data_IF_768811812234
#
_entry.id   IF_768811812234
#
_cell.length_a   1.000
_cell.length_b   1.000
_cell.length_c   1.000
_cell.angle_alpha   90.00
_cell.angle_beta   90.00
_cell.angle_gamma   90.00
#
_symmetry.space_group_name_H-M   'P 1'
#
loop_
_entity.id
_entity.type
_entity.pdbx_description
1 polymer ?
#
# COMPACT_ATOMS: atom_id res chain seq x y z
N UNK A 1 23.10 24.70 16.36
CA UNK A 1 22.14 24.85 15.28
C UNK A 1 22.08 23.30 14.60
N UNK A 2 21.35 22.21 14.69
CA UNK A 2 21.52 21.45 14.50
C UNK A 2 20.34 20.53 13.49
N UNK A 3 20.98 20.21 12.32
CA UNK A 3 20.87 20.32 11.13
C UNK A 3 19.76 18.69 11.37
N UNK A 4 18.82 18.81 11.26
CA UNK A 4 17.86 17.44 11.46
C UNK A 4 17.33 17.58 9.48
N UNK A 5 18.37 17.10 8.99
CA UNK A 5 18.43 16.57 7.32
C UNK A 5 17.71 15.72 8.03
N UNK A 6 16.28 15.08 7.98
CA UNK A 6 15.33 14.05 7.37
C UNK A 6 14.84 14.80 6.11
N UNK A 7 14.88 13.36 5.40
CA UNK A 7 15.15 13.01 3.93
C UNK A 7 13.02 13.49 4.10
N UNK A 8 12.66 13.57 2.81
CA UNK A 8 11.04 13.87 2.64
C UNK A 8 10.32 12.60 3.39
N UNK A 9 10.89 11.58 2.98
CA UNK A 9 10.50 9.79 3.22
C UNK A 9 10.75 9.19 4.86
N UNK A 10 11.29 9.91 5.62
CA UNK A 10 11.88 9.43 7.05
C UNK A 10 11.62 9.89 7.96
N UNK A 11 9.76 9.34 8.46
CA UNK A 11 8.92 9.79 9.11
C UNK A 11 7.82 8.30 9.30
N UNK A 12 6.78 8.83 10.31
CA UNK A 12 5.53 8.21 10.57
C UNK A 12 4.53 8.44 9.14
N UNK A 13 4.55 7.54 8.14
CA UNK A 13 3.29 7.40 7.26
C UNK A 13 1.89 7.32 7.99
N UNK A 14 1.22 8.48 7.41
CA UNK A 14 -0.51 8.55 7.64
C UNK A 14 -0.75 7.45 6.77
N UNK A 15 -1.53 6.40 7.39
CA UNK A 15 -2.12 5.43 6.45
C UNK A 15 -3.74 6.43 6.04
N UNK A 16 -3.55 6.40 4.29
CA UNK A 16 -4.78 7.00 3.73
C UNK A 16 -5.94 6.03 3.52
N UNK A 17 -7.25 6.67 3.56
CA UNK A 17 -8.49 6.05 2.98
C UNK A 17 -8.17 4.73 1.92
N UNK A 18 -8.88 3.23 2.46
CA UNK A 18 -8.71 2.42 1.18
C UNK A 18 -9.88 3.12 0.09
N UNK A 19 -11.02 4.02 0.15
CA UNK A 19 -12.30 4.04 0.01
C UNK A 19 -11.39 4.59 -1.78
N UNK A 20 -12.28 4.19 -2.37
CA UNK A 20 -11.98 4.69 -3.64
C UNK A 20 -10.37 4.59 -4.36
N UNK A 21 -9.93 3.70 -3.56
CA UNK A 21 -8.48 3.34 -3.95
C UNK A 21 -8.20 2.68 -5.33
N UNK A 22 -9.01 2.20 -6.16
CA UNK A 22 -9.10 1.55 -6.99
C UNK A 22 -8.59 2.96 -8.16
N UNK A 23 -9.24 4.04 -8.24
CA UNK A 23 -8.72 5.00 -8.77
C UNK A 23 -7.81 5.90 -8.84
N UNK A 24 -6.77 5.57 -8.33
CA UNK A 24 -5.59 6.76 -7.56
C UNK A 24 -4.58 5.68 -7.86
N UNK A 25 -4.07 4.85 -9.10
CA UNK A 25 -2.42 4.63 -9.11
C UNK A 25 -2.03 5.64 -9.25
N UNK A 26 -0.54 5.46 -9.23
CA UNK A 26 0.56 4.58 -8.50
C UNK A 26 0.14 4.63 -6.88
N UNK A 27 0.22 2.87 -5.98
CA UNK A 27 0.23 3.13 -5.28
C UNK A 27 1.51 2.97 -4.04
N UNK A 28 0.84 3.30 -2.75
CA UNK A 28 2.42 3.47 -1.74
C UNK A 28 2.61 5.31 -2.04
N UNK A 29 3.12 5.38 -0.86
CA UNK A 29 3.73 6.72 -0.57
C UNK A 29 4.64 7.37 -1.81
N UNK A 30 5.72 6.18 -2.32
CA UNK A 30 6.83 6.39 -2.71
C UNK A 30 5.94 6.10 -4.61
N UNK A 31 5.03 5.43 -5.15
CA UNK A 31 4.58 5.55 -6.21
C UNK A 31 4.96 4.43 -6.94
N UNK A 32 5.96 3.24 -5.99
CA UNK A 32 6.50 2.41 -6.63
C UNK A 32 5.74 1.17 -6.89
N UNK A 33 4.03 1.04 -6.38
CA UNK A 33 3.31 -0.16 -7.18
C UNK A 33 2.57 0.21 -8.12
N UNK A 34 2.44 -0.29 -9.08
CA UNK A 34 1.98 0.36 -10.34
C UNK A 34 0.43 -0.47 -10.44
N UNK A 35 -0.22 -1.53 -9.61
CA UNK A 35 -1.23 -2.44 -9.31
C UNK A 35 -1.48 -2.73 -7.86
N UNK A 36 -3.33 -2.70 -8.08
CA UNK A 36 -3.57 -3.32 -6.17
C UNK A 36 -3.30 -4.72 -6.37
N UNK A 37 -2.60 -5.41 -6.91
CA UNK A 37 -2.21 -6.68 -6.71
C UNK A 37 -0.94 -6.53 -6.12
N UNK A 38 0.29 -5.59 -6.58
CA UNK A 38 1.52 -5.40 -6.36
C UNK A 38 1.02 -4.94 -4.77
N UNK A 39 0.37 -4.02 -4.40
CA UNK A 39 0.45 -3.38 -3.13
C UNK A 39 -0.51 -4.69 -2.21
N UNK A 40 -0.98 -5.37 -2.71
CA UNK A 40 -1.41 -6.84 -1.78
C UNK A 40 -0.51 -7.47 -1.50
N UNK A 41 0.24 -7.74 -2.17
CA UNK A 41 1.05 -8.72 -2.16
C UNK A 41 2.44 -7.85 -1.09
N UNK A 42 2.55 -6.49 -1.25
CA UNK A 42 3.65 -6.14 -0.52
C UNK A 42 3.10 -5.89 0.82
N UNK A 43 1.77 -5.84 1.13
CA UNK A 43 1.15 -6.05 2.45
C UNK A 43 1.10 -7.59 2.89
N UNK A 44 0.80 -8.45 2.43
CA UNK A 44 1.45 -9.92 2.49
C UNK A 44 2.57 -10.12 2.77
N UNK A 45 3.43 -10.01 2.56
CA UNK A 45 4.78 -10.02 3.41
C UNK A 45 5.32 -8.87 4.15
N UNK A 46 5.28 -8.14 4.13
CA UNK A 46 5.35 -6.54 5.56
C UNK A 46 4.29 -7.37 7.12
N UNK A 47 3.36 -7.76 6.83
CA UNK A 47 2.42 -8.57 7.86
C UNK A 47 2.73 -9.90 8.04
N UNK A 48 3.18 -10.26 6.89
CA UNK A 48 3.46 -12.06 7.42
C UNK A 48 1.90 -12.87 7.18
N UNK A 49 0.82 -11.95 6.67
CA UNK A 49 -0.61 -12.78 6.40
C UNK A 49 -0.20 -14.12 5.52
N UNK A 50 0.48 -14.59 5.09
CA UNK A 50 0.77 -15.51 4.17
C UNK A 50 -0.79 -16.26 3.67
N UNK A 51 -1.33 -15.00 2.88
CA UNK A 51 -2.58 -15.28 2.02
C UNK A 51 -2.42 -15.80 1.13
N UNK A 52 -2.98 -17.37 0.61
CA UNK A 52 -3.29 -18.09 -0.60
C UNK A 52 -3.71 -17.21 -1.84
N UNK A 53 -3.28 -17.97 -2.96
CA UNK A 53 -3.48 -16.89 -4.11
C UNK A 53 -5.25 -16.62 -4.15
N UNK A 54 -6.29 -17.55 -3.78
CA UNK A 54 -7.80 -17.05 -4.04
C UNK A 54 -7.69 -16.04 -3.11
N UNK A 55 -7.65 -15.91 -1.91
CA UNK A 55 -7.63 -14.77 -0.53
C UNK A 55 -6.93 -13.62 -1.41
N UNK A 56 -5.95 -13.07 -1.61
CA UNK A 56 -5.16 -12.52 -2.35
C UNK A 56 -6.22 -11.82 -3.66
N UNK A 57 -6.68 -12.40 -4.31
CA UNK A 57 -7.28 -12.33 -5.29
C UNK A 57 -9.33 -11.48 -4.65
N UNK A 58 -9.35 -12.49 -3.67
CA UNK A 58 -10.53 -11.48 -3.05
C UNK A 58 -9.93 -10.10 -2.17
N UNK A 59 -9.34 -10.38 -2.10
CA UNK A 59 -8.94 -8.79 -1.37
C UNK A 59 -8.98 -7.33 -2.26
N UNK A 60 -7.95 -8.53 -3.46
CA UNK A 60 -8.17 -7.20 -4.83
C UNK A 60 -9.48 -7.03 -5.41
N UNK A 61 -10.66 -7.55 -5.12
CA UNK A 61 -11.90 -7.44 -5.34
C UNK A 61 -12.93 -6.85 -4.86
N UNK A 62 -12.26 -6.95 -3.12
CA UNK A 62 -12.64 -6.19 -2.17
C UNK A 62 -12.36 -4.59 -2.41
N UNK A 63 -10.82 -4.15 -2.78
CA UNK A 63 -10.92 -2.66 -2.61
C UNK A 63 -11.21 -2.18 -4.06
N UNK A 64 -11.48 -3.22 -5.34
CA UNK A 64 -12.36 -2.58 -6.20
C UNK A 64 -13.75 -2.40 -5.98
N UNK A 65 -14.15 -2.94 -4.96
CA UNK A 65 -15.60 -2.40 -4.82
C UNK A 65 -15.28 -1.36 -3.90
N UNK A 66 -14.83 -0.87 -3.43
CA UNK A 66 -14.85 0.48 -2.42
C UNK A 66 -14.40 1.81 -2.97
#
# INVERSE_FOLDING_TARGET
>A
MFLTSQRPHEGPIKTFSLRGTKDSPPYFHDGRLLTLEDAVLLFDILLGTRLGEQEQKDVVAFLRAL
#
